data_IF_664347627641
#
_entry.id   IF_664347627641
#
_cell.length_a   1.000
_cell.length_b   1.000
_cell.length_c   1.000
_cell.angle_alpha   90.00
_cell.angle_beta   90.00
_cell.angle_gamma   90.00
#
_symmetry.space_group_name_H-M   'P 1'
#
loop_
_entity.id
_entity.type
_entity.pdbx_description
1 polymer ?
#
# COMPACT_ATOMS: atom_id res chain seq x y z
N UNK A 1 9.41 -24.57 3.97
CA UNK A 1 10.12 -23.81 5.48
C UNK A 1 8.40 -23.19 5.85
N UNK A 2 8.23 -22.71 7.55
CA UNK A 2 7.54 -22.12 8.18
C UNK A 2 8.32 -20.95 8.56
N UNK A 3 7.98 -19.73 8.04
CA UNK A 3 8.50 -18.99 8.81
C UNK A 3 7.86 -17.93 9.37
N UNK A 4 7.78 -17.38 10.85
CA UNK A 4 6.92 -16.79 11.91
C UNK A 4 7.64 -15.51 12.09
N UNK A 5 6.85 -14.17 12.37
CA UNK A 5 6.86 -12.74 12.07
C UNK A 5 5.88 -12.03 13.71
N UNK A 6 6.70 -11.77 14.33
CA UNK A 6 5.73 -11.52 15.36
C UNK A 6 5.40 -9.73 15.39
N UNK A 7 4.25 -8.95 14.78
CA UNK A 7 4.26 -7.76 14.22
C UNK A 7 4.00 -7.15 16.28
N UNK A 8 4.50 -5.94 16.29
CA UNK A 8 4.12 -5.21 17.38
C UNK A 8 3.08 -4.18 17.20
N UNK A 9 1.89 -4.46 16.67
CA UNK A 9 0.94 -3.26 16.35
C UNK A 9 -0.72 -4.59 16.03
N UNK A 10 -2.00 -4.00 15.84
CA UNK A 10 -3.46 -5.01 15.91
C UNK A 10 -3.27 -4.39 14.47
N UNK A 11 -3.05 -4.99 13.91
CA UNK A 11 -3.16 -5.23 12.31
C UNK A 11 -4.78 -5.30 11.54
N UNK A 12 -5.05 -4.47 10.78
CA UNK A 12 -6.82 -4.38 10.19
C UNK A 12 -6.23 -4.34 8.82
N UNK A 13 -5.52 -4.40 7.79
CA UNK A 13 -5.34 -4.83 6.50
C UNK A 13 -3.92 -4.87 6.43
N UNK A 14 -3.46 -6.27 5.58
CA UNK A 14 -2.45 -6.96 5.33
C UNK A 14 -2.45 -7.33 3.86
N UNK A 15 -1.27 -6.96 3.25
CA UNK A 15 -1.54 -6.83 1.77
C UNK A 15 -0.25 -7.42 1.36
N UNK A 16 0.33 -8.28 0.35
CA UNK A 16 1.42 -8.45 -0.36
C UNK A 16 1.92 -8.05 -1.63
N UNK A 17 3.20 -7.34 -2.19
CA UNK A 17 3.51 -6.95 -3.00
C UNK A 17 3.17 -8.02 -3.89
N UNK A 18 3.33 -8.24 -5.52
CA UNK A 18 3.44 -8.67 -6.46
C UNK A 18 4.85 -10.05 -6.90
N UNK A 19 5.83 -9.70 -5.83
CA UNK A 19 6.81 -10.56 -5.58
C UNK A 19 7.21 -11.36 -4.63
N UNK A 20 6.14 -10.79 -3.45
CA UNK A 20 6.19 -11.78 -2.14
C UNK A 20 7.53 -11.14 -1.34
N UNK A 21 7.98 -9.83 -1.48
CA UNK A 21 9.66 -9.29 -1.16
C UNK A 21 9.02 -8.38 0.02
N UNK A 22 7.54 -7.65 -0.01
CA UNK A 22 7.12 -6.54 0.90
C UNK A 22 6.09 -6.88 1.33
N UNK A 23 5.74 -6.93 2.65
CA UNK A 23 4.15 -6.66 3.31
C UNK A 23 3.56 -5.16 3.52
N UNK A 24 2.37 -4.79 3.20
CA UNK A 24 2.01 -3.52 3.37
C UNK A 24 1.38 -3.91 5.09
N UNK A 25 1.21 -2.82 5.62
CA UNK A 25 0.57 -2.99 7.03
C UNK A 25 -0.64 -1.64 7.49
N UNK A 26 -1.60 -1.80 7.58
CA UNK A 26 -2.20 -0.44 8.03
C UNK A 26 -2.80 -1.69 9.62
N UNK A 27 -2.79 -0.85 10.28
CA UNK A 27 -3.29 -1.04 12.01
C UNK A 27 -4.57 -0.36 12.61
N UNK A 28 -5.35 -0.55 13.57
CA UNK A 28 -6.49 0.03 14.12
C UNK A 28 -6.47 1.43 14.06
N UNK A 29 -5.25 2.04 13.97
CA UNK A 29 -5.30 3.58 14.19
C UNK A 29 -5.24 4.08 12.74
N UNK A 30 -5.11 3.67 11.59
CA UNK A 30 -4.90 4.19 10.58
C UNK A 30 -2.97 4.50 10.16
N UNK A 31 -2.29 3.84 10.71
CA UNK A 31 -0.95 3.89 10.43
C UNK A 31 -0.38 2.51 9.57
N UNK A 32 0.20 3.62 8.44
CA UNK A 32 0.27 2.33 7.18
C UNK A 32 2.11 1.94 7.64
N UNK A 33 2.35 1.24 7.61
CA UNK A 33 3.51 0.77 7.73
C UNK A 33 4.35 -0.76 6.31
N UNK A 34 5.44 -0.66 6.57
CA UNK A 34 5.79 -1.59 5.36
C UNK A 34 7.07 -2.47 6.32
N UNK A 35 7.21 -4.03 6.13
CA UNK A 35 7.67 -5.44 6.50
C UNK A 35 8.50 -6.03 5.41
N UNK A 36 9.50 -6.28 4.97
CA UNK A 36 10.34 -6.65 4.24
C UNK A 36 10.41 -8.19 4.58
N UNK A 37 10.28 -9.41 3.77
CA UNK A 37 10.76 -10.61 4.26
C UNK A 37 12.33 -10.53 4.39
N UNK A 38 12.78 -9.71 3.34
CA UNK A 38 14.31 -10.12 3.32
C UNK A 38 15.42 -8.86 4.10
N UNK A 39 15.81 -8.78 4.84
CA UNK A 39 16.73 -7.39 4.88
C UNK A 39 17.83 -7.76 4.73
N UNK A 40 18.07 -8.70 3.96
CA UNK A 40 19.66 -8.88 3.38
C UNK A 40 20.20 -7.96 2.29
N UNK A 41 19.20 -7.58 1.70
CA UNK A 41 19.38 -6.47 0.69
C UNK A 41 19.38 -4.65 0.96
N UNK A 42 19.56 -4.24 1.76
CA UNK A 42 19.51 -3.02 2.60
C UNK A 42 20.00 -2.83 4.20
N UNK A 43 20.64 -3.74 4.57
CA UNK A 43 22.31 -4.08 5.65
C UNK A 43 22.60 -2.50 5.88
N UNK A 44 22.72 -1.59 4.62
CA UNK A 44 24.45 -0.73 4.62
C UNK A 44 23.92 0.28 5.45
N UNK A 45 22.68 0.31 5.77
CA UNK A 45 22.55 1.82 6.52
C UNK A 45 21.92 1.40 7.78
N UNK A 46 22.73 1.50 8.92
CA UNK A 46 23.33 1.84 10.27
C UNK A 46 21.92 1.34 11.27
N UNK A 47 21.07 0.11 10.78
CA UNK A 47 20.38 -0.03 11.87
C UNK A 47 20.73 -1.36 12.69
N UNK A 48 20.61 -1.16 14.41
CA UNK A 48 21.28 -2.29 15.07
C UNK A 48 20.01 -3.23 15.32
N UNK A 49 20.82 -4.59 15.12
CA UNK A 49 20.20 -5.62 14.93
C UNK A 49 19.78 -6.42 16.01
N UNK A 50 18.41 -6.42 16.63
CA UNK A 50 17.91 -6.86 17.58
C UNK A 50 17.58 -8.27 17.62
N UNK A 51 18.89 -8.79 17.69
CA UNK A 51 18.43 -10.26 17.55
C UNK A 51 17.19 -11.25 18.10
N UNK A 52 17.61 -12.03 16.79
CA UNK A 52 16.46 -13.80 16.75
C UNK A 52 15.87 -13.65 15.30
N UNK A 53 17.22 -14.62 14.89
CA UNK A 53 17.15 -15.46 13.67
C UNK A 53 16.15 -15.08 12.55
N UNK A 54 15.12 -14.26 12.54
CA UNK A 54 14.39 -13.81 11.17
C UNK A 54 14.75 -12.93 10.31
N UNK A 55 15.12 -13.08 8.93
CA UNK A 55 15.82 -12.40 7.52
C UNK A 55 14.61 -11.30 7.31
N UNK A 56 14.22 -10.86 8.25
CA UNK A 56 12.80 -10.11 7.87
C UNK A 56 12.65 -8.57 8.97
N UNK A 57 12.08 -7.54 8.69
CA UNK A 57 11.63 -6.02 9.79
C UNK A 57 11.03 -5.40 9.17
N UNK A 58 10.45 -4.16 9.78
CA UNK A 58 9.71 -3.15 9.39
C UNK A 58 10.95 -2.32 8.87
N UNK A 59 10.16 -1.65 7.11
CA UNK A 59 11.09 -0.73 6.57
C UNK A 59 10.97 0.52 7.41
N UNK A 60 12.20 0.96 7.60
CA UNK A 60 12.73 2.05 8.77
C UNK A 60 12.17 2.96 7.53
N UNK A 61 12.03 4.44 8.72
CA UNK A 61 11.70 5.88 7.69
C UNK A 61 10.33 5.79 7.04
N UNK A 62 9.24 5.06 6.87
CA UNK A 62 8.37 5.13 6.06
C UNK A 62 7.08 4.39 7.06
N UNK A 63 6.23 5.84 7.34
CA UNK A 63 4.83 5.79 8.01
C UNK A 63 4.07 6.64 7.27
N UNK A 64 2.90 5.78 7.14
CA UNK A 64 1.98 7.15 6.85
C UNK A 64 0.56 7.10 7.86
N UNK A 65 0.08 8.15 8.71
CA UNK A 65 -0.97 8.32 9.10
C UNK A 65 -2.24 8.17 8.54
N UNK A 66 -3.26 8.49 9.23
CA UNK A 66 -5.06 8.72 8.46
C UNK A 66 -5.36 7.89 7.03
N UNK A 67 -4.36 6.32 6.95
CA UNK A 67 -4.23 5.81 5.93
C UNK A 67 -5.54 4.66 5.97
N UNK A 68 -6.33 4.60 5.00
CA UNK A 68 -7.65 4.26 4.78
C UNK A 68 -8.45 2.85 3.95
N UNK A 69 -6.94 2.94 3.00
CA UNK A 69 -7.25 2.13 1.98
C UNK A 69 -5.46 2.33 1.32
N UNK A 70 -5.29 0.89 0.60
CA UNK A 70 -3.84 0.52 -0.13
C UNK A 70 -3.89 -0.65 -0.81
N UNK A 71 -3.17 -0.27 -1.99
CA UNK A 71 -3.34 -1.66 -2.92
C UNK A 71 -1.85 -1.16 -3.61
N UNK A 72 -0.94 -2.99 -3.73
CA UNK A 72 -0.11 -2.97 -4.25
C UNK A 72 -0.10 -2.97 -5.92
N UNK A 73 0.84 -2.30 -7.13
CA UNK A 73 0.30 -2.83 -8.22
C UNK A 73 0.77 -4.39 -8.72
N UNK A 74 0.09 -4.77 -9.49
CA UNK A 74 -0.15 -6.50 -9.77
C UNK A 74 1.12 -6.82 -10.65
N UNK A 75 1.53 -5.95 -11.45
CA UNK A 75 2.76 -5.69 -12.22
C UNK A 75 4.21 -5.30 -11.55
N UNK A 76 4.62 -4.54 -10.86
CA UNK A 76 5.43 -3.84 -10.50
C UNK A 76 5.45 -3.61 -8.95
N UNK A 77 6.91 -4.57 -8.19
CA UNK A 77 6.53 -4.49 -6.17
C UNK A 77 7.14 -3.48 -5.80
N UNK A 78 7.63 -1.98 -6.61
CA UNK A 78 7.85 -1.07 -5.63
C UNK A 78 6.44 0.17 -6.11
N UNK A 79 5.36 -0.42 -7.03
CA UNK A 79 4.52 0.63 -6.92
C UNK A 79 3.06 0.10 -6.07
N UNK A 80 2.63 0.93 -5.41
CA UNK A 80 1.70 1.51 -5.25
C UNK A 80 0.59 2.61 -4.58
N UNK A 81 -0.84 2.56 -4.43
CA UNK A 81 -1.62 3.72 -4.53
C UNK A 81 -1.89 3.48 -3.08
N UNK A 82 -2.31 4.33 -2.52
CA UNK A 82 -2.98 4.32 -0.64
C UNK A 82 -3.78 5.74 -0.62
N UNK A 83 -4.40 5.51 -0.14
CA UNK A 83 -5.84 6.54 0.79
C UNK A 83 -5.52 7.18 2.05
N UNK A 84 -5.02 8.65 1.72
CA UNK A 84 -5.02 9.80 3.43
C UNK A 84 -6.32 10.60 3.09
N UNK A 85 -6.75 10.18 4.16
CA UNK A 85 -7.75 11.38 4.39
C UNK A 85 -8.69 11.76 2.79
N UNK A 86 -8.97 12.84 2.16
CA UNK A 86 -9.94 12.66 0.70
C UNK A 86 -8.73 12.43 -0.34
N UNK A 87 -7.47 12.41 -0.20
CA UNK A 87 -6.40 11.85 -1.23
C UNK A 87 -6.15 10.53 -1.37
N UNK A 88 -5.76 10.47 -2.43
CA UNK A 88 -4.95 9.66 -3.12
C UNK A 88 -3.37 9.97 -3.45
N UNK A 89 -2.61 9.02 -2.79
CA UNK A 89 -1.21 8.95 -2.92
C UNK A 89 -0.62 7.90 -4.44
N UNK A 90 0.12 7.86 -5.10
CA UNK A 90 0.70 6.79 -6.03
C UNK A 90 2.36 6.88 -5.43
N UNK A 91 2.53 6.32 -5.04
CA UNK A 91 4.04 5.65 -4.73
C UNK A 91 5.00 4.92 -5.67
N UNK A 92 5.96 5.30 -5.55
CA UNK A 92 7.42 4.67 -6.16
C UNK A 92 8.50 4.30 -5.39
N UNK A 93 8.41 3.22 -4.57
CA UNK A 93 9.22 3.05 -3.31
C UNK A 93 8.51 3.92 -2.17
N UNK A 94 9.49 4.84 -1.65
CA UNK A 94 9.45 5.47 -0.38
C UNK A 94 8.44 6.90 -1.12
N UNK A 95 8.96 6.98 -2.20
CA UNK A 95 9.09 8.77 -2.81
C UNK A 95 7.37 8.43 -3.88
N UNK A 96 6.54 9.62 -3.03
CA UNK A 96 4.87 10.13 -3.69
C UNK A 96 4.95 10.75 -4.58
N UNK A 97 4.45 10.89 -5.64
CA UNK A 97 3.99 11.49 -6.50
C UNK A 97 2.79 12.70 -5.92
N UNK A 98 2.43 13.61 -6.86
CA UNK A 98 1.54 14.56 -6.51
C UNK A 98 0.16 13.78 -6.47
N UNK A 99 -0.05 14.31 -4.65
CA UNK A 99 -1.57 14.22 -4.37
C UNK A 99 -2.72 14.15 -5.31
N UNK A 100 -3.90 13.80 -5.71
CA UNK A 100 -5.04 13.79 -6.42
C UNK A 100 -6.43 13.71 -5.09
N UNK A 101 -7.49 14.85 -5.27
CA UNK A 101 -8.30 14.47 -4.43
C UNK A 101 -8.86 13.47 -5.56
N UNK A 102 -9.78 12.78 -3.79
CA UNK A 102 -9.87 11.31 -3.51
C UNK A 102 -11.30 11.00 -3.12
N UNK A 103 -12.18 10.35 -3.37
CA UNK A 103 -12.66 9.69 -2.03
C UNK A 103 -13.15 8.14 -2.39
N UNK A 104 -12.70 7.90 -3.64
CA UNK A 104 -13.15 6.37 -4.06
C UNK A 104 -12.03 4.99 -3.39
N UNK A 105 -12.64 4.33 -3.56
CA UNK A 105 -12.12 3.10 -2.46
C UNK A 105 -11.09 2.08 -3.76
N UNK A 106 -10.12 1.81 -3.94
CA UNK A 106 -9.20 1.51 -4.27
C UNK A 106 -9.65 0.10 -5.29
N UNK A 107 -9.45 -0.48 -5.89
CA UNK A 107 -10.45 -1.75 -6.83
C UNK A 107 -8.83 -2.56 -7.34
N UNK A 108 -8.08 -1.89 -8.52
CA UNK A 108 -7.40 -2.19 -9.47
C UNK A 108 -5.72 -1.59 -9.37
N UNK A 109 -4.60 -1.59 -9.16
CA UNK A 109 -3.11 -1.25 -9.81
C UNK A 109 -2.84 -1.87 -10.86
N UNK A 110 -2.68 -1.72 -12.15
CA UNK A 110 -1.83 -2.62 -13.00
C UNK A 110 -2.08 -1.41 -14.23
N UNK A 111 -0.45 -1.44 -14.55
CA UNK A 111 -0.05 -0.60 -16.24
C UNK A 111 -0.24 0.67 -16.26
N UNK A 112 0.38 1.21 -14.76
CA UNK A 112 0.18 2.37 -14.33
C UNK A 112 -1.19 3.30 -14.04
N UNK A 113 -1.92 2.20 -13.89
CA UNK A 113 -3.19 2.65 -14.14
C UNK A 113 -3.65 2.10 -12.70
N UNK A 114 -4.69 3.52 -11.65
CA UNK A 114 -5.24 2.94 -10.63
C UNK A 114 -6.77 3.27 -11.25
N UNK A 115 -7.38 1.88 -10.60
CA UNK A 115 -8.79 1.80 -10.80
C UNK A 115 -9.28 2.07 -9.54
N UNK A 116 -10.69 2.87 -9.10
CA UNK A 116 -11.45 3.40 -7.46
C UNK A 116 -12.74 3.09 -8.33
N UNK A 117 -13.43 2.99 -7.17
CA UNK A 117 -15.49 2.69 -7.04
C UNK A 117 -15.59 4.18 -6.05
N UNK A 118 -16.47 4.71 -6.30
CA UNK A 118 -17.15 5.72 -5.37
C UNK A 118 -18.47 4.68 -5.01
N UNK A 119 -17.85 3.92 -4.25
CA UNK A 119 -18.86 3.09 -3.08
C UNK A 119 -20.38 3.87 -2.09
N UNK A 120 -19.95 5.02 -1.83
CA UNK A 120 -20.93 5.38 -1.62
C UNK A 120 -22.05 6.03 -2.82
N UNK A 121 -21.78 6.32 -3.72
CA UNK A 121 -22.32 6.65 -5.03
C UNK A 121 -22.69 4.88 -5.10
N UNK A 122 -22.10 3.98 -5.55
CA UNK A 122 -22.78 2.99 -5.83
C UNK A 122 -23.92 2.04 -4.71
N UNK A 123 -23.71 2.71 -3.78
CA UNK A 123 -24.91 2.01 -2.71
C UNK A 123 -26.27 2.48 -2.51
N UNK A 124 -26.33 3.45 -3.54
CA UNK A 124 -27.51 4.30 -3.88
C UNK A 124 -28.08 3.63 -4.74
N UNK A 125 -27.79 3.06 -5.72
CA UNK A 125 -28.49 2.47 -6.66
C UNK A 125 -27.31 0.86 -6.98
N UNK A 126 -27.30 -0.14 -6.08
CA UNK A 126 -27.06 -1.24 -6.47
C UNK A 126 -26.92 -1.98 -7.61
N UNK A 127 -28.35 -1.95 -8.30
CA UNK A 127 -28.45 -3.01 -9.19
C UNK A 127 -28.34 -2.07 -10.56
N UNK A 128 -27.87 -1.18 -10.70
CA UNK A 128 -27.42 -0.43 -11.92
C UNK A 128 -26.42 0.64 -12.06
N UNK A 129 -25.15 -0.12 -11.87
CA UNK A 129 -24.00 0.78 -11.31
C UNK A 129 -24.05 1.69 -12.57
N UNK A 130 -23.09 3.25 -12.75
CA UNK A 130 -23.37 3.74 -13.45
C UNK A 130 -21.45 3.86 -13.57
N UNK A 131 -21.11 3.92 -15.19
CA UNK A 131 -19.58 4.14 -15.03
C UNK A 131 -18.55 5.34 -15.15
N UNK A 132 -19.50 6.16 -14.52
CA UNK A 132 -19.27 7.35 -13.52
C UNK A 132 -18.91 7.25 -12.32
N UNK A 133 -19.13 6.23 -11.79
CA UNK A 133 -18.80 5.84 -10.58
C UNK A 133 -17.18 5.45 -10.25
N UNK A 134 -16.40 4.21 -11.32
CA UNK A 134 -15.34 4.03 -11.33
C UNK A 134 -14.39 5.20 -12.17
N UNK A 135 -13.53 6.00 -11.40
CA UNK A 135 -12.49 6.50 -11.47
C UNK A 135 -11.05 5.79 -11.68
N UNK A 136 -10.44 6.38 -12.78
CA UNK A 136 -8.64 6.47 -13.41
C UNK A 136 -8.22 7.05 -13.08
N UNK A 137 -6.99 6.43 -12.76
CA UNK A 137 -5.62 7.54 -11.70
C UNK A 137 -4.73 7.20 -12.99
N UNK A 138 -3.64 7.89 -13.86
CA UNK A 138 -2.57 7.15 -13.97
C UNK A 138 -1.76 7.72 -13.69
N UNK A 139 -0.61 6.88 -13.23
CA UNK A 139 0.88 6.94 -12.29
C UNK A 139 2.07 7.54 -13.47
N UNK A 140 3.20 8.16 -13.23
CA UNK A 140 4.04 8.75 -13.80
C UNK A 140 4.74 7.46 -14.50
N UNK A 141 5.31 7.75 -15.47
CA UNK A 141 5.96 6.69 -16.26
C UNK A 141 6.98 7.28 -15.87
N UNK A 142 8.81 6.14 -16.32
CA UNK A 142 10.00 6.64 -15.77
C UNK A 142 10.64 7.74 -17.12
N UNK A 143 10.85 8.46 -17.41
CA UNK A 143 11.66 9.22 -18.50
C UNK A 143 12.63 8.46 -18.86
#
# INVERSE_FOLDING_TARGET
LEQKYILRCRPQQLALNCDSTRMSIIDINGILTFFDFDSSARAEEGGENLGGGAVGGMVPNFERKDAWDMMWSDDNPELFAMMEKARMYIFRGTNPEEPVPSSGYICNFSDLRVTAVLLDELVKEPDNPSKEMVLSFEAKSLR
#
